data_IF_551727669555
#
_entry.id   IF_551727669555
#
_cell.length_a   1.000
_cell.length_b   1.000
_cell.length_c   1.000
_cell.angle_alpha   90.00
_cell.angle_beta   90.00
_cell.angle_gamma   90.00
#
_symmetry.space_group_name_H-M   'P 1'
#
loop_
_entity.id
_entity.type
_entity.pdbx_description
1 polymer ?
#
# COMPACT_ATOMS: atom_id res chain seq x y z
N UNK A 1 0.35 5.21 9.92
CA UNK A 1 -0.62 4.71 9.91
C UNK A 1 -0.90 3.78 9.01
N UNK A 2 0.07 3.94 7.88
CA UNK A 2 -0.56 2.68 6.45
C UNK A 2 0.49 1.67 7.06
N UNK A 3 1.40 1.66 7.86
CA UNK A 3 2.01 0.44 8.62
C UNK A 3 1.38 -0.63 9.62
N UNK A 4 0.13 0.09 9.94
CA UNK A 4 -0.84 -0.80 10.87
C UNK A 4 -1.88 -2.00 9.87
N UNK A 5 -2.23 -0.67 8.77
CA UNK A 5 -3.44 -1.44 8.07
C UNK A 5 -2.29 -2.88 7.27
N UNK A 6 -1.03 -2.68 6.44
CA UNK A 6 -0.45 -3.43 6.09
C UNK A 6 0.37 -4.66 6.41
N UNK A 7 0.63 -4.54 7.90
CA UNK A 7 0.70 -5.45 8.67
C UNK A 7 -0.30 -6.62 9.34
N UNK A 8 -1.56 -5.70 9.76
CA UNK A 8 -2.81 -6.21 10.28
C UNK A 8 -3.26 -7.20 9.11
N UNK A 9 -3.06 -6.54 7.82
CA UNK A 9 -3.66 -7.32 6.47
C UNK A 9 -2.82 -8.22 5.79
N UNK A 10 -1.75 -8.11 5.92
CA UNK A 10 -0.76 -9.01 4.71
C UNK A 10 0.46 -9.15 5.25
N UNK A 11 1.12 -8.90 5.63
CA UNK A 11 2.58 -9.02 6.30
C UNK A 11 2.93 -9.54 7.67
N UNK A 12 2.23 -9.71 8.31
CA UNK A 12 1.57 -10.41 9.74
C UNK A 12 2.78 -11.58 9.76
N UNK A 13 2.25 -12.60 8.97
CA UNK A 13 3.22 -13.52 9.18
C UNK A 13 4.20 -13.74 8.78
N UNK A 14 4.98 -12.83 8.18
CA UNK A 14 6.35 -12.82 7.89
C UNK A 14 7.04 -12.19 8.64
N UNK A 15 6.28 -11.58 9.54
CA UNK A 15 6.90 -10.65 10.86
C UNK A 15 6.68 -12.07 12.09
N UNK A 16 5.95 -13.21 11.70
CA UNK A 16 5.74 -14.00 12.86
C UNK A 16 4.76 -13.51 13.34
N UNK A 17 3.77 -12.50 13.43
CA UNK A 17 2.42 -12.64 13.85
C UNK A 17 1.28 -12.84 13.17
N UNK A 18 0.30 -12.91 13.81
CA UNK A 18 -1.37 -13.34 12.87
C UNK A 18 -1.90 -12.29 12.09
N UNK A 19 -2.39 -12.62 10.98
CA UNK A 19 -3.30 -11.58 10.09
C UNK A 19 -5.06 -11.01 11.27
N UNK A 20 -4.61 -9.71 11.28
CA UNK A 20 -5.67 -9.14 12.07
C UNK A 20 -6.88 -8.72 11.71
N UNK A 21 -7.49 -9.33 11.14
CA UNK A 21 -8.85 -8.35 10.37
C UNK A 21 -9.23 -6.99 11.03
N UNK A 22 -9.67 -7.08 12.16
CA UNK A 22 -10.56 -6.19 12.75
C UNK A 22 -9.17 -4.82 13.28
N UNK A 23 -7.94 -5.14 13.41
CA UNK A 23 -7.06 -4.44 13.42
C UNK A 23 -6.97 -3.50 12.24
N UNK A 24 -6.71 -4.57 11.15
CA UNK A 24 -6.43 -3.58 9.66
C UNK A 24 -7.78 -2.86 9.56
N UNK A 25 -8.90 -3.31 9.69
CA UNK A 25 -9.99 -2.57 9.34
C UNK A 25 -10.31 -1.05 10.37
N UNK A 26 -9.81 -0.82 11.68
CA UNK A 26 -9.81 -0.29 12.46
C UNK A 26 -8.50 0.85 12.44
N UNK A 27 -7.58 0.68 11.64
CA UNK A 27 -6.17 0.85 10.96
C UNK A 27 -6.83 1.57 9.86
N UNK A 28 -7.25 1.47 8.83
CA UNK A 28 -7.86 1.90 7.17
C UNK A 28 -9.12 3.23 7.81
N UNK A 29 -9.68 2.93 8.37
CA UNK A 29 -10.24 3.94 9.00
C UNK A 29 -9.78 5.36 9.40
N UNK A 30 -8.69 4.88 10.23
CA UNK A 30 -7.63 5.96 10.84
C UNK A 30 -6.91 6.36 9.86
N UNK A 31 -6.24 5.60 8.68
CA UNK A 31 -5.49 6.20 7.31
C UNK A 31 -6.83 6.65 7.05
N UNK A 32 -7.46 6.72 6.78
CA UNK A 32 -8.64 7.14 5.82
C UNK A 32 -9.00 8.51 6.15
N UNK A 33 -8.81 8.98 7.51
CA UNK A 33 -9.06 10.57 8.14
C UNK A 33 -7.58 10.94 8.50
N UNK A 34 -6.89 10.47 8.18
CA UNK A 34 -5.47 10.82 7.98
C UNK A 34 -4.96 11.40 6.46
N UNK A 35 -5.30 10.81 5.86
CA UNK A 35 -5.59 11.10 4.42
C UNK A 35 -6.24 12.68 3.95
N UNK A 36 -7.37 12.50 4.25
CA UNK A 36 -8.32 13.50 4.31
C UNK A 36 -7.45 14.72 5.42
N UNK A 37 -7.04 14.34 6.74
CA UNK A 37 -6.17 16.08 7.21
C UNK A 37 -4.99 15.96 6.27
N UNK A 38 -4.32 15.01 5.67
CA UNK A 38 -3.13 15.62 5.10
C UNK A 38 -3.54 16.27 4.12
N UNK A 39 -4.24 16.16 3.21
CA UNK A 39 -4.27 17.16 2.13
C UNK A 39 -4.96 18.65 2.52
N UNK A 40 -5.54 18.57 3.53
CA UNK A 40 -6.29 19.87 4.29
C UNK A 40 -5.44 20.67 5.05
N UNK A 41 -4.93 20.22 5.49
CA UNK A 41 -4.09 21.02 6.87
C UNK A 41 -2.16 20.72 6.15
N UNK A 42 -1.82 20.50 5.37
CA UNK A 42 -0.38 20.25 5.11
C UNK A 42 -0.17 20.32 3.66
N UNK A 43 -0.72 20.06 2.67
CA UNK A 43 -0.58 19.93 1.58
C UNK A 43 -1.27 21.24 1.09
N UNK A 44 -0.63 22.44 1.43
CA UNK A 44 -1.63 23.84 1.09
C UNK A 44 -0.73 24.69 -0.32
N UNK A 45 -2.16 24.84 -0.80
CA UNK A 45 -1.77 26.03 -2.09
C UNK A 45 -1.66 25.01 -3.22
N UNK A 46 -0.44 25.79 -4.02
CA UNK A 46 -0.12 25.36 -5.08
C UNK A 46 1.70 24.52 -4.95
N UNK A 47 1.98 24.70 -3.66
CA UNK A 47 3.42 24.09 -3.42
C UNK A 47 3.63 22.61 -3.44
N UNK A 48 4.81 22.33 -3.66
CA UNK A 48 5.01 21.20 -4.14
C UNK A 48 5.25 20.17 -2.78
N UNK A 49 5.72 20.49 -1.87
CA UNK A 49 6.16 20.20 -0.79
C UNK A 49 5.38 20.75 0.98
N UNK A 50 5.36 20.01 1.94
CA UNK A 50 4.68 20.22 3.33
C UNK A 50 4.75 21.37 3.68
N UNK A 51 3.90 22.00 4.22
CA UNK A 51 4.36 23.29 4.52
C UNK A 51 4.05 24.83 3.57
N UNK A 52 3.59 24.29 2.55
CA UNK A 52 4.10 25.37 1.39
C UNK A 52 5.31 25.64 0.65
N UNK A 53 6.23 24.51 0.84
CA UNK A 53 7.64 24.39 0.32
C UNK A 53 7.86 24.43 -0.80
N UNK A 54 9.16 25.27 -1.55
CA UNK A 54 9.08 24.37 -2.84
C UNK A 54 10.87 23.40 -2.82
N UNK A 55 11.15 22.96 -1.65
CA UNK A 55 12.35 22.36 -1.00
C UNK A 55 11.65 21.16 -0.37
N UNK A 56 12.11 19.55 -0.55
CA UNK A 56 11.45 18.72 0.26
C UNK A 56 11.90 18.62 1.94
N UNK A 57 11.98 18.71 2.91
CA UNK A 57 12.02 18.61 3.78
C UNK A 57 12.37 16.79 4.42
N UNK A 58 12.82 17.11 6.15
CA UNK A 58 12.51 15.58 6.29
C UNK A 58 11.15 15.11 7.25
N UNK A 59 10.08 15.70 6.85
CA UNK A 59 9.23 15.46 7.03
C UNK A 59 8.33 15.20 5.19
N UNK A 60 8.84 15.48 5.19
CA UNK A 60 8.37 14.81 3.08
C UNK A 60 9.05 13.49 3.05
N UNK A 61 10.10 13.10 3.10
CA UNK A 61 10.32 11.69 3.53
C UNK A 61 10.31 10.98 4.35
N UNK A 62 9.66 11.19 5.33
CA UNK A 62 9.36 10.30 6.45
C UNK A 62 7.63 10.37 6.14
N UNK A 63 7.19 11.26 5.54
CA UNK A 63 5.48 11.07 5.17
C UNK A 63 5.79 10.52 3.57
N UNK A 64 6.46 10.23 2.87
CA UNK A 64 6.50 9.77 1.78
C UNK A 64 6.68 8.00 1.82
N UNK A 65 7.36 7.51 2.68
CA UNK A 65 7.88 6.53 3.18
C UNK A 65 6.59 5.99 3.73
N UNK A 66 5.97 6.22 4.33
CA UNK A 66 4.63 6.04 5.20
C UNK A 66 3.24 5.78 4.19
N UNK A 67 3.29 6.92 3.02
CA UNK A 67 2.48 6.15 1.86
C UNK A 67 3.24 5.04 1.09
N UNK A 68 4.49 5.30 0.99
CA UNK A 68 4.77 4.08 0.13
C UNK A 68 4.50 2.13 -0.09
N UNK A 69 4.00 2.37 1.63
CA UNK A 69 4.06 0.94 2.34
C UNK A 69 2.65 0.60 1.32
N UNK A 70 1.49 1.57 1.00
CA UNK A 70 0.74 1.05 0.74
C UNK A 70 0.66 0.61 -0.97
N UNK A 71 1.89 0.82 -1.55
CA UNK A 71 2.25 -0.26 -2.95
C UNK A 71 2.25 -1.68 -2.61
N UNK A 72 2.09 -2.50 -1.51
CA UNK A 72 1.74 -3.81 -0.95
C UNK A 72 0.77 -4.09 -1.11
N UNK A 73 -0.25 -3.21 -1.50
CA UNK A 73 -1.64 -3.42 -1.58
C UNK A 73 -1.90 -4.37 -3.15
N UNK A 74 -2.75 -4.80 -3.31
CA UNK A 74 -2.92 -5.39 -4.52
C UNK A 74 -3.89 -3.99 -5.20
N UNK A 75 -3.63 -3.47 -6.36
CA UNK A 75 -3.98 -2.43 -7.53
C UNK A 75 -5.20 -2.02 -7.07
N UNK A 76 -6.87 -2.98 -6.71
CA UNK A 76 -8.20 -2.61 -6.48
C UNK A 76 -7.81 -1.50 -5.33
N UNK A 77 -7.27 -2.31 -3.90
CA UNK A 77 -7.49 -1.64 -2.81
C UNK A 77 -6.13 -0.19 -2.92
N UNK A 78 -5.55 -0.60 -3.48
CA UNK A 78 -4.48 0.39 -3.63
C UNK A 78 -5.35 2.18 -4.52
N UNK A 79 -6.02 1.81 -5.37
CA UNK A 79 -6.48 2.76 -5.63
C UNK A 79 -7.52 3.05 -5.53
N UNK A 80 -8.45 2.19 -4.83
CA UNK A 80 -9.42 2.86 -3.65
C UNK A 80 -9.29 3.21 -2.63
N UNK A 81 -8.25 3.21 -1.73
CA UNK A 81 -7.67 4.10 -0.86
C UNK A 81 -6.86 5.27 -1.73
N UNK A 82 -6.38 5.62 -2.09
CA UNK A 82 -5.18 6.67 -2.54
C UNK A 82 -5.93 7.32 -4.18
N UNK A 83 -6.78 6.72 -4.79
CA UNK A 83 -7.40 7.63 -6.05
C UNK A 83 -8.60 8.40 -5.44
N UNK A 84 -8.60 8.41 -4.31
CA UNK A 84 -9.80 9.68 -4.37
C UNK A 84 -8.62 11.08 -3.61
N UNK A 85 -7.60 10.71 -3.36
CA UNK A 85 -6.45 11.63 -3.03
C UNK A 85 -5.55 12.36 -3.95
N UNK A 86 -6.13 12.97 -4.91
CA UNK A 86 -5.19 13.23 -6.12
C UNK A 86 -3.85 14.51 -5.36
N UNK A 87 -3.88 15.31 -4.57
CA UNK A 87 -3.18 15.86 -4.04
C UNK A 87 -1.66 15.30 -3.57
N UNK A 88 -2.01 13.92 -2.88
CA UNK A 88 -1.02 13.18 -1.93
C UNK A 88 -0.34 12.52 -3.33
N UNK A 89 -1.02 12.10 -4.24
CA UNK A 89 -0.22 11.58 -5.43
C UNK A 89 0.41 12.52 -6.41
N UNK A 90 0.46 13.44 -6.40
CA UNK A 90 1.07 14.95 -7.21
C UNK A 90 2.30 15.26 -5.71
N UNK A 91 2.00 15.00 -4.87
CA UNK A 91 3.08 15.35 -3.82
C UNK A 91 4.50 14.33 -3.70
N UNK A 92 3.33 13.03 -3.88
CA UNK A 92 4.59 11.74 -3.88
C UNK A 92 5.74 11.52 -5.14
N UNK A 93 4.73 12.79 -6.07
CA UNK A 93 5.39 12.32 -7.48
C UNK A 93 6.63 13.66 -7.43
N UNK A 94 6.33 14.50 -7.01
CA UNK A 94 7.09 16.40 -6.83
C UNK A 94 8.37 15.64 -5.67
N UNK A 95 8.08 14.54 -4.93
CA UNK A 95 9.25 14.11 -3.78
C UNK A 95 10.30 13.12 -4.07
N UNK A 96 9.29 11.78 -4.93
CA UNK A 96 10.06 11.25 -6.11
C UNK A 96 10.84 11.97 -6.94
N UNK A 97 10.54 12.79 -7.88
CA UNK A 97 11.23 13.77 -8.81
C UNK A 97 12.73 14.37 -7.90
N UNK A 98 12.66 14.89 -7.18
CA UNK A 98 13.17 15.73 -5.81
C UNK A 98 14.09 14.91 -5.37
N UNK A 99 13.89 13.83 -5.11
CA UNK A 99 14.93 12.60 -4.56
C UNK A 99 15.50 11.71 -5.52
N UNK A 100 15.24 11.91 -6.56
CA UNK A 100 15.92 10.48 -8.12
C UNK A 100 17.19 10.92 -8.04
N UNK A 101 17.65 9.36 -8.11
CA UNK A 101 17.24 8.09 -8.43
C UNK A 101 16.83 7.22 -6.84
N UNK A 102 17.28 7.54 -6.32
CA UNK A 102 17.64 6.80 -4.64
C UNK A 102 16.19 6.61 -4.23
N UNK A 103 15.04 7.59 -4.54
CA UNK A 103 13.95 6.73 -4.39
C UNK A 103 13.30 5.28 -4.46
N UNK A 104 13.66 5.35 -6.21
CA UNK A 104 13.10 4.04 -6.16
C UNK A 104 14.11 2.92 -5.48
N UNK A 105 15.34 3.36 -4.86
CA UNK A 105 16.25 2.09 -5.14
C UNK A 105 15.84 1.67 -3.35
N UNK A 106 15.46 2.82 -2.64
CA UNK A 106 15.08 2.51 -1.22
C UNK A 106 13.90 2.16 -1.30
N UNK A 107 12.34 1.92 -2.13
CA UNK A 107 11.14 1.65 -2.12
C UNK A 107 11.41 0.21 -3.01
N UNK A 108 12.47 -0.39 -3.69
CA UNK A 108 12.62 -1.57 -4.33
C UNK A 108 12.20 -2.61 -3.90
N UNK A 109 12.49 -2.71 -2.48
CA UNK A 109 11.86 -3.94 -1.82
C UNK A 109 10.42 -4.21 -1.78
N UNK A 110 9.59 -2.91 -1.68
CA UNK A 110 8.24 -2.61 -1.47
C UNK A 110 7.55 -3.53 -2.75
N UNK A 111 8.06 -3.32 -3.84
CA UNK A 111 8.09 -3.45 -5.00
C UNK A 111 7.99 -5.36 -5.79
N UNK A 112 9.10 -5.56 -5.07
CA UNK A 112 9.42 -6.74 -5.07
C UNK A 112 8.28 -7.80 -4.50
N UNK A 113 8.49 -7.27 -3.05
CA UNK A 113 7.34 -7.68 -2.06
C UNK A 113 5.64 -8.27 -2.46
N UNK A 114 5.29 -6.76 -2.68
CA UNK A 114 4.04 -6.84 -3.88
C UNK A 114 4.21 -7.67 -5.09
N UNK A 115 5.24 -7.68 -6.02
CA UNK A 115 4.91 -9.09 -6.59
C UNK A 115 5.46 -10.54 -6.27
N UNK A 116 5.91 -10.76 -5.10
CA UNK A 116 6.12 -11.75 -4.74
C UNK A 116 4.54 -12.46 -3.95
N UNK A 117 3.83 -11.81 -3.66
CA UNK A 117 2.64 -11.64 -2.88
C UNK A 117 1.52 -12.24 -3.56
N UNK A 118 1.80 -11.26 -5.05
CA UNK A 118 0.50 -11.96 -6.29
C UNK A 118 0.58 -12.75 -6.81
N UNK A 119 2.05 -13.72 -6.87
CA UNK A 119 2.30 -14.28 -7.82
C UNK A 119 1.82 -15.86 -6.46
N UNK A 120 1.80 -15.78 -4.72
CA UNK A 120 1.35 -16.63 -3.90
C UNK A 120 -0.13 -16.59 -4.04
N UNK A 121 -0.69 -15.57 -4.18
CA UNK A 121 -1.97 -15.56 -4.69
C UNK A 121 -2.62 -16.52 -5.49
N UNK A 122 -1.81 -15.83 -6.76
CA UNK A 122 -2.36 -16.73 -8.27
C UNK A 122 -1.87 -18.00 -7.85
N UNK A 123 -1.16 -18.79 -7.49
CA UNK A 123 -0.48 -20.23 -7.15
C UNK A 123 -1.63 -20.80 -6.48
N UNK A 124 -2.10 -20.13 -5.05
CA UNK A 124 -3.16 -20.41 -4.22
C UNK A 124 -4.58 -20.73 -5.03
N UNK A 125 -4.93 -19.75 -5.71
CA UNK A 125 -5.79 -20.16 -7.03
C UNK A 125 -6.26 -20.92 -7.57
N UNK A 126 -4.70 -21.03 -8.44
CA UNK A 126 -4.90 -22.24 -9.22
C UNK A 126 -4.84 -23.62 -8.81
N UNK A 127 -4.15 -23.64 -7.02
CA UNK A 127 -4.35 -24.97 -6.67
C UNK A 127 -5.80 -25.36 -6.28
N UNK A 128 -6.72 -24.49 -5.52
CA UNK A 128 -7.81 -24.62 -5.26
C UNK A 128 -8.74 -25.05 -6.77
N UNK A 129 -8.48 -24.34 -7.80
CA UNK A 129 -9.24 -24.70 -9.29
C UNK A 129 -9.31 -25.93 -9.24
N UNK A 130 -7.94 -26.94 -9.08
CA UNK A 130 -7.39 -28.16 -9.95
C UNK A 130 -7.88 -28.71 -8.53
N UNK A 131 -7.73 -28.67 -7.45
CA UNK A 131 -8.93 -29.46 -6.46
C UNK A 131 -10.43 -29.73 -6.45
N UNK A 132 -11.07 -28.50 -6.94
CA UNK A 132 -12.22 -28.77 -7.12
C UNK A 132 -12.51 -29.38 -8.31
N UNK A 133 -11.94 -29.32 -9.57
CA UNK A 133 -11.78 -30.08 -11.01
C UNK A 133 -11.84 -31.58 -10.77
N UNK A 134 -10.77 -32.26 -9.68
CA UNK A 134 -10.61 -33.21 -9.61
C UNK A 134 -11.55 -33.75 -8.84
N UNK A 135 -12.25 -32.84 -7.38
CA UNK A 135 -13.47 -33.61 -6.86
C UNK A 135 -14.95 -33.55 -7.21
N UNK A 136 -14.81 -33.91 -8.84
CA UNK A 136 -15.69 -33.66 -9.37
C UNK A 136 -15.87 -34.68 -10.67
N UNK A 137 -15.19 -35.67 -10.67
CA UNK A 137 -15.03 -37.04 -11.27
C UNK A 137 -16.40 -37.73 -11.10
N UNK A 138 -17.80 -38.24 -11.88
CA UNK A 138 -18.72 -38.93 -11.69
C UNK A 138 -18.31 -40.54 -11.17
N UNK A 139 -18.64 -40.61 -10.19
CA UNK A 139 -19.13 -42.21 -9.88
C UNK A 139 -19.83 -42.53 -11.05
N UNK A 140 -18.95 -43.19 -11.59
CA UNK A 140 -19.75 -44.42 -12.82
C UNK A 140 -19.73 -45.56 -12.07
N UNK A 141 -20.42 -46.30 -11.43
CA UNK A 141 -21.03 -47.94 -11.43
C UNK A 141 -21.92 -48.07 -10.41
#
# INVERSE_FOLDING_TARGET
>A
FAASLIVNSITGPALGLPLNPKAAKEAEKILASSLAKFETIWLKGNAKFLLGSFQPSIADLSLVCEIMQLEILDEKDHERILGPHGKILEWVGNVKAATSHYFEEVHAFLYRLKAKLQRQRSSMSDKIITSFTEGKLPSKL
#
